data_IF_123997209720
#
_entry.id   IF_123997209720
#
_cell.length_a   1.000
_cell.length_b   1.000
_cell.length_c   1.000
_cell.angle_alpha   90.00
_cell.angle_beta   90.00
_cell.angle_gamma   90.00
#
_symmetry.space_group_name_H-M   'P 1'
#
loop_
_entity.id
_entity.type
_entity.pdbx_description
1 polymer ?
#
# COMPACT_ATOMS: atom_id res chain seq x y z
N UNK A 1 16.11 -0.56 16.26
CA UNK A 1 15.56 -0.64 15.11
C UNK A 1 16.32 -0.47 13.76
N UNK A 2 16.77 -1.21 12.89
CA UNK A 2 16.84 -1.08 11.66
C UNK A 2 16.10 -0.06 10.47
N UNK A 3 16.94 0.60 9.71
CA UNK A 3 16.27 1.90 9.01
C UNK A 3 16.91 1.38 7.56
N UNK A 4 17.27 -0.19 7.04
CA UNK A 4 17.33 0.09 5.63
C UNK A 4 16.53 -0.52 4.64
N UNK A 5 16.42 0.15 3.26
CA UNK A 5 15.62 0.03 2.30
C UNK A 5 16.22 -1.70 2.15
N UNK A 6 14.80 -2.41 1.83
CA UNK A 6 15.47 -3.66 1.27
C UNK A 6 14.53 -3.48 0.09
N UNK A 7 15.09 -4.40 -0.76
CA UNK A 7 14.59 -4.85 -2.04
C UNK A 7 14.53 -6.34 -2.94
N UNK A 8 13.72 -6.45 -4.05
CA UNK A 8 13.56 -7.64 -4.39
C UNK A 8 13.55 -7.96 -5.90
N UNK A 9 13.56 -9.11 -6.02
CA UNK A 9 13.58 -8.98 -7.53
C UNK A 9 12.44 -8.46 -9.13
N UNK A 10 13.11 -7.89 -10.11
CA UNK A 10 12.49 -7.18 -10.67
C UNK A 10 11.14 -7.86 -11.49
N UNK A 11 11.64 -9.28 -11.58
CA UNK A 11 10.23 -10.64 -12.16
C UNK A 11 9.60 -11.03 -10.69
N UNK A 12 9.73 -10.74 -9.48
CA UNK A 12 9.22 -11.68 -8.10
C UNK A 12 7.73 -9.92 -7.77
N UNK A 13 6.85 -10.66 -7.37
CA UNK A 13 5.28 -10.29 -7.03
C UNK A 13 5.03 -10.44 -5.54
N UNK A 14 4.72 -9.66 -4.75
CA UNK A 14 4.45 -9.64 -3.33
C UNK A 14 2.91 -10.25 -3.37
N UNK A 15 1.71 -10.64 -3.30
CA UNK A 15 0.73 -11.07 -2.87
C UNK A 15 -0.13 -11.37 -1.69
N UNK A 16 -0.85 -10.28 -1.61
CA UNK A 16 -1.47 -10.39 0.33
C UNK A 16 -3.40 -10.55 -0.90
N UNK A 17 -4.05 -10.84 0.43
CA UNK A 17 -5.53 -10.53 0.58
C UNK A 17 -6.19 -10.46 1.72
N UNK A 18 -7.20 -9.64 1.87
CA UNK A 18 -7.97 -9.53 2.53
C UNK A 18 -9.01 -9.33 2.99
N UNK A 19 -9.57 -10.00 3.74
CA UNK A 19 -11.34 -9.34 4.02
C UNK A 19 -11.94 -7.81 3.47
N UNK A 20 -13.00 -7.54 3.38
CA UNK A 20 -13.71 -6.40 3.72
C UNK A 20 -13.25 -5.26 4.29
N UNK A 21 -12.82 -5.83 5.42
CA UNK A 21 -12.70 -4.75 6.89
C UNK A 21 -10.83 -4.40 6.80
N UNK A 22 -10.33 -5.14 5.72
CA UNK A 22 -8.62 -4.88 5.41
C UNK A 22 -8.06 -5.96 6.27
N UNK A 23 -8.56 -7.05 7.28
CA UNK A 23 -7.60 -7.93 7.82
C UNK A 23 -6.75 -8.75 6.50
N UNK A 24 -5.97 -9.18 6.86
CA UNK A 24 -5.14 -10.34 5.86
C UNK A 24 -5.49 -11.25 6.11
N UNK A 25 -5.97 -12.06 5.23
CA UNK A 25 -6.22 -13.41 4.89
C UNK A 25 -5.23 -14.51 4.25
N UNK A 26 -4.61 -13.93 3.56
CA UNK A 26 -3.91 -14.78 2.99
C UNK A 26 -2.13 -13.68 2.56
N UNK A 27 -1.00 -13.92 2.35
CA UNK A 27 0.17 -13.54 1.99
C UNK A 27 0.91 -14.81 1.16
N UNK A 28 1.70 -14.30 0.36
CA UNK A 28 2.74 -15.33 -0.59
C UNK A 28 3.99 -15.63 0.42
N UNK A 29 4.89 -16.54 0.09
CA UNK A 29 5.87 -16.43 0.86
C UNK A 29 6.83 -14.99 0.97
N UNK A 30 6.65 -14.69 -0.11
CA UNK A 30 7.73 -13.22 -0.41
C UNK A 30 7.04 -12.06 0.30
N UNK A 31 5.52 -12.22 0.37
CA UNK A 31 4.92 -11.08 1.47
C UNK A 31 5.28 -11.47 2.98
N UNK A 32 5.53 -12.16 3.41
CA UNK A 32 5.36 -13.05 4.54
C UNK A 32 7.15 -12.67 4.98
N UNK A 33 8.20 -13.17 3.94
CA UNK A 33 9.76 -12.77 3.91
C UNK A 33 10.11 -11.29 4.01
N UNK A 34 9.62 -10.65 3.16
CA UNK A 34 9.80 -9.01 2.90
C UNK A 34 9.19 -8.17 4.18
N UNK A 35 7.92 -8.85 5.11
CA UNK A 35 7.08 -7.98 5.81
C UNK A 35 8.48 -8.05 7.83
N UNK A 36 8.88 -9.08 7.47
CA UNK A 36 9.63 -9.58 8.70
C UNK A 36 8.59 -10.15 9.99
N UNK A 37 7.39 -10.15 9.31
CA UNK A 37 6.50 -11.04 10.85
C UNK A 37 6.70 -12.50 10.09
N UNK A 38 6.13 -13.37 11.26
CA UNK A 38 5.53 -14.97 10.34
C UNK A 38 4.29 -14.68 9.66
N UNK A 39 3.74 -15.96 9.44
CA UNK A 39 2.43 -16.01 8.60
C UNK A 39 1.67 -15.49 10.15
N UNK A 40 1.43 -16.36 10.95
CA UNK A 40 0.49 -16.20 12.20
C UNK A 40 0.57 -14.59 13.15
N UNK A 41 1.65 -13.94 12.87
CA UNK A 41 1.68 -12.31 12.97
C UNK A 41 0.84 -11.72 12.49
N UNK A 42 0.73 -12.51 10.76
CA UNK A 42 -0.07 -11.19 9.60
C UNK A 42 -1.64 -11.59 9.40
N UNK A 43 -1.91 -13.10 9.98
CA UNK A 43 -2.88 -13.35 9.39
C UNK A 43 -4.16 -12.64 10.45
N UNK A 44 -5.09 -12.42 9.87
CA UNK A 44 -6.19 -11.58 10.30
C UNK A 44 -5.98 -10.29 11.26
N UNK A 45 -4.76 -9.66 10.89
CA UNK A 45 -4.15 -8.47 11.35
C UNK A 45 -4.59 -7.45 10.31
N UNK A 46 -5.06 -6.08 10.82
CA UNK A 46 -5.38 -5.05 9.62
C UNK A 46 -3.84 -4.82 8.64
N UNK A 47 -4.37 -4.57 7.60
CA UNK A 47 -3.04 -4.63 6.70
C UNK A 47 -2.12 -3.28 7.16
N UNK A 48 -2.58 -2.56 7.61
CA UNK A 48 -1.54 -0.74 8.20
C UNK A 48 -0.91 -1.56 8.86
N UNK A 49 -0.94 -2.41 9.20
CA UNK A 49 0.63 -2.84 10.05
C UNK A 49 1.54 -2.82 9.44
N UNK A 50 1.96 -2.79 8.10
CA UNK A 50 2.53 -2.70 7.15
C UNK A 50 2.69 -1.46 6.61
N UNK A 51 2.14 -0.08 7.07
CA UNK A 51 2.10 1.10 6.84
C UNK A 51 3.09 1.82 7.25
N UNK A 52 4.04 2.60 6.23
CA UNK A 52 4.84 3.30 6.79
C UNK A 52 4.85 4.93 6.80
N UNK A 53 4.94 5.35 8.30
CA UNK A 53 4.63 6.89 8.58
C UNK A 53 5.01 7.90 7.87
N UNK A 54 5.77 7.46 6.56
CA UNK A 54 5.81 8.44 5.73
C UNK A 54 4.86 8.36 4.31
N UNK A 55 3.80 7.66 4.69
CA UNK A 55 3.44 7.68 3.87
C UNK A 55 1.55 8.73 4.01
N UNK A 56 1.57 9.50 2.76
CA UNK A 56 0.47 10.20 2.72
C UNK A 56 -1.03 9.86 3.15
N UNK A 57 -1.85 9.72 4.17
CA UNK A 57 -3.04 9.40 4.21
C UNK A 57 -3.83 9.32 3.44
N UNK A 58 -3.94 10.30 2.70
CA UNK A 58 -4.72 10.48 1.32
C UNK A 58 -4.54 9.16 0.02
N UNK A 59 -3.42 8.82 0.33
CA UNK A 59 -3.19 7.81 -0.73
C UNK A 59 -4.02 6.56 -0.47
N UNK A 60 -3.94 6.05 1.13
CA UNK A 60 -5.44 4.91 1.75
C UNK A 60 -6.57 5.41 1.22
N UNK A 61 -7.13 7.01 1.48
CA UNK A 61 -8.06 7.49 0.95
C UNK A 61 -8.82 6.74 0.13
N UNK A 62 -8.04 7.17 -0.96
CA UNK A 62 -8.15 7.12 -2.38
C UNK A 62 -8.33 5.69 -2.58
N UNK A 63 -7.48 4.65 -2.08
CA UNK A 63 -7.48 3.40 -2.42
C UNK A 63 -8.70 2.66 -2.18
N UNK A 64 -8.67 3.10 -0.88
CA UNK A 64 -10.32 2.58 -0.38
C UNK A 64 -11.55 2.72 -0.69
N UNK A 65 -11.62 4.05 -1.11
CA UNK A 65 -13.04 4.65 -2.09
C UNK A 65 -12.81 3.69 -3.42
N UNK A 66 -11.86 3.48 -3.63
CA UNK A 66 -11.99 2.97 -5.32
C UNK A 66 -11.99 1.59 -5.06
N UNK A 67 -11.14 0.63 -4.39
CA UNK A 67 -11.98 -0.54 -4.10
C UNK A 67 -13.35 -1.00 -3.59
N UNK A 68 -13.74 -0.13 -2.78
CA UNK A 68 -15.10 0.12 -2.47
C UNK A 68 -16.38 0.25 -3.29
N UNK A 69 -15.84 0.67 -4.24
CA UNK A 69 -16.65 0.57 -5.33
C UNK A 69 -16.64 -0.09 -6.74
N UNK A 70 -15.78 -1.44 -6.26
CA UNK A 70 -15.67 -2.19 -7.12
C UNK A 70 -14.91 -2.31 -8.66
N UNK A 71 -13.38 -1.32 -7.72
CA UNK A 71 -12.67 -0.46 -9.12
C UNK A 71 -11.28 -1.33 -8.59
N UNK A 72 -10.26 -1.02 -9.52
CA UNK A 72 -9.10 -1.35 -9.57
C UNK A 72 -8.18 0.25 -9.16
N UNK A 73 -6.75 0.23 -8.66
CA UNK A 73 -6.41 0.98 -8.07
C UNK A 73 -4.74 0.16 -8.23
N UNK A 74 -4.37 1.33 -9.02
CA UNK A 74 -2.33 1.22 -8.89
C UNK A 74 -2.07 2.26 -7.96
N UNK A 75 -1.35 2.06 -6.98
CA UNK A 75 -0.20 3.16 -5.82
C UNK A 75 0.84 2.53 -5.87
N UNK A 76 1.99 3.41 -5.36
CA UNK A 76 3.12 3.21 -5.14
C UNK A 76 2.88 2.86 -3.58
N UNK A 77 3.81 2.48 -2.64
CA UNK A 77 3.39 2.40 -1.20
C UNK A 77 4.70 2.32 -0.59
N UNK A 78 4.94 3.02 0.38
CA UNK A 78 6.19 2.69 1.07
C UNK A 78 5.99 1.66 2.26
N UNK A 79 6.34 0.16 2.60
CA UNK A 79 5.53 -0.51 4.08
C UNK A 79 7.00 -0.31 4.51
N UNK A 80 6.34 -0.56 5.77
CA UNK A 80 7.27 -1.11 6.68
C UNK A 80 7.94 -2.64 6.88
N UNK A 81 8.89 -2.74 7.93
CA UNK A 81 8.56 -4.26 8.77
C UNK A 81 8.89 -4.45 9.83
N UNK A 82 8.78 -5.70 10.63
CA UNK A 82 8.43 -5.87 11.81
C UNK A 82 9.46 -4.59 12.65
N UNK A 83 11.12 -5.10 11.96
CA UNK A 83 12.14 -4.67 12.37
C UNK A 83 12.40 -2.91 12.13
N UNK A 84 11.97 -2.15 11.40
CA UNK A 84 11.76 -1.04 11.01
C UNK A 84 12.56 -0.51 9.77
N UNK A 85 12.94 -1.73 8.98
CA UNK A 85 13.49 -1.58 7.59
C UNK A 85 12.27 -1.13 6.90
N UNK A 86 12.11 -0.77 5.28
CA UNK A 86 10.88 -0.26 4.44
C UNK A 86 11.74 -1.26 3.72
N UNK A 87 10.59 -1.10 2.21
CA UNK A 87 10.52 -0.98 1.19
C UNK A 87 9.13 -0.67 0.18
N UNK A 88 9.63 -0.04 -0.96
CA UNK A 88 8.81 0.73 -1.95
C UNK A 88 8.06 -0.57 -2.51
N UNK A 89 7.00 -0.71 -3.10
CA UNK A 89 6.06 -1.22 -3.92
C UNK A 89 5.38 -0.56 -5.22
N UNK A 90 5.25 -0.96 -5.84
CA UNK A 90 3.99 -0.97 -6.83
C UNK A 90 3.02 -1.30 -7.35
N UNK A 91 2.20 -1.34 -6.40
CA UNK A 91 0.44 -2.36 -5.80
C UNK A 91 -0.60 -1.92 -7.02
N UNK A 92 -1.01 -3.40 -7.27
CA UNK A 92 -2.11 -3.38 -8.02
C UNK A 92 -3.17 -3.90 -7.54
N UNK A 93 -4.08 -3.00 -6.72
CA UNK A 93 -5.26 -3.72 -5.35
C UNK A 93 -6.80 -3.72 -6.52
N UNK A 94 -7.05 -5.14 -6.47
CA UNK A 94 -8.60 -5.19 -7.14
C UNK A 94 -9.72 -6.17 -6.10
N UNK A 95 -10.89 -5.76 -6.35
CA UNK A 95 -11.47 -6.52 -5.73
C UNK A 95 -12.12 -7.23 -6.21
N UNK A 96 -12.35 -8.92 -5.29
CA UNK A 96 -13.19 -9.77 -6.02
C UNK A 96 -14.35 -9.84 -5.44
N UNK A 97 -15.21 -10.41 -6.65
CA UNK A 97 -16.16 -10.60 -6.56
C UNK A 97 -17.12 -12.07 -6.05
N UNK A 98 -18.18 -12.01 -5.31
CA UNK A 98 -18.99 -13.45 -5.25
C UNK A 98 -19.46 -14.28 -6.69
N UNK A 99 -20.50 -15.11 -6.69
CA UNK A 99 -21.56 -15.39 -7.46
C UNK A 99 -22.62 -14.61 -7.47
N UNK A 100 -22.81 -13.62 -6.54
CA UNK A 100 -23.94 -12.52 -6.65
C UNK A 100 -23.47 -11.18 -7.02
N UNK A 101 -22.48 -10.95 -7.62
CA UNK A 101 -21.72 -9.85 -8.19
C UNK A 101 -21.04 -8.93 -6.62
N UNK A 102 -21.10 -9.56 -5.61
CA UNK A 102 -20.64 -8.58 -4.34
C UNK A 102 -19.46 -8.91 -4.14
N UNK A 103 -18.80 -7.32 -3.56
CA UNK A 103 -17.50 -7.76 -3.57
C UNK A 103 -17.29 -8.79 -2.15
N UNK A 104 -16.28 -9.93 -2.24
CA UNK A 104 -15.53 -10.72 -1.42
C UNK A 104 -14.51 -10.45 -0.35
N UNK A 105 -13.59 -10.28 -1.03
CA UNK A 105 -12.48 -9.88 -0.42
C UNK A 105 -11.59 -8.30 -1.55
N UNK A 106 -9.89 -8.23 -1.10
CA UNK A 106 -9.29 -7.92 -1.98
C UNK A 106 -8.14 -8.74 -2.09
N UNK A 107 -8.10 -8.02 -3.29
CA UNK A 107 -6.52 -8.98 -4.07
C UNK A 107 -5.74 -7.82 -4.24
N UNK A 108 -4.16 -7.83 -3.70
CA UNK A 108 -2.90 -6.74 -3.64
C UNK A 108 -1.61 -7.76 -4.57
N UNK A 109 -1.76 -7.13 -5.96
CA UNK A 109 -0.21 -7.75 -6.62
C UNK A 109 1.00 -6.80 -6.77
N UNK A 110 2.23 -6.67 -6.05
CA UNK A 110 2.87 -5.77 -5.85
C UNK A 110 3.93 -6.21 -6.45
N UNK A 111 4.93 -5.30 -7.31
CA UNK A 111 6.04 -5.70 -7.95
C UNK A 111 6.65 -4.50 -7.50
N UNK A 112 8.43 -4.69 -7.82
CA UNK A 112 9.26 -3.51 -7.52
C UNK A 112 9.15 -2.67 -8.38
N UNK A 113 8.91 -1.10 -7.84
CA UNK A 113 9.19 0.26 -8.76
C UNK A 113 10.33 0.80 -9.17
N UNK A 114 10.16 1.23 -10.26
CA UNK A 114 11.22 1.87 -11.25
C UNK A 114 12.17 2.65 -10.59
N UNK A 115 13.29 2.69 -10.57
CA UNK A 115 13.81 3.79 -9.95
C UNK A 115 13.42 5.64 -10.80
N UNK A 116 13.08 5.81 -11.92
CA UNK A 116 12.20 6.76 -12.15
C UNK A 116 11.30 6.79 -11.99
N UNK A 117 9.97 6.37 -11.46
CA UNK A 117 8.97 6.56 -10.89
C UNK A 117 9.24 7.02 -9.66
N UNK A 118 9.96 6.70 -8.41
CA UNK A 118 10.37 6.98 -7.08
C UNK A 118 11.03 8.17 -7.44
N UNK A 119 11.41 8.69 -8.05
CA UNK A 119 12.37 10.12 -8.60
C UNK A 119 11.39 10.96 -8.39
N UNK A 120 9.87 10.65 -8.84
CA UNK A 120 8.59 11.65 -8.84
C UNK A 120 7.93 11.48 -7.69
N UNK A 121 7.76 10.15 -7.36
CA UNK A 121 6.35 9.77 -6.03
C UNK A 121 7.56 10.21 -4.51
N UNK A 122 8.84 9.95 -4.37
CA UNK A 122 9.33 10.26 -3.31
C UNK A 122 8.97 11.90 -2.74
N UNK A 123 9.20 12.84 -3.97
CA UNK A 123 8.93 14.21 -3.78
C UNK A 123 7.58 14.76 -3.25
N UNK A 124 6.76 14.10 -4.29
CA UNK A 124 5.03 14.26 -4.34
C UNK A 124 4.68 13.49 -3.14
N UNK A 125 5.11 12.45 -2.47
CA UNK A 125 4.64 11.69 -1.59
C UNK A 125 5.26 12.77 -0.07
N UNK A 126 6.57 13.32 0.10
CA UNK A 126 6.81 14.45 0.97
C UNK A 126 6.15 15.43 1.45
N UNK A 127 5.82 16.16 -0.08
CA UNK A 127 4.65 17.70 -0.16
C UNK A 127 3.52 16.99 0.57
N UNK A 128 3.23 15.68 -0.07
CA UNK A 128 1.86 16.01 0.38
C UNK A 128 1.19 15.41 2.05
N UNK A 129 2.42 14.73 2.53
CA UNK A 129 2.70 14.64 3.66
C UNK A 129 2.67 15.69 4.55
N UNK A 130 3.20 16.65 4.39
CA UNK A 130 3.84 18.29 4.99
C UNK A 130 2.01 18.73 4.57
N UNK A 131 1.91 18.85 3.52
CA UNK A 131 0.49 19.25 3.99
C UNK A 131 -0.70 18.67 4.62
N UNK A 132 -0.69 17.19 5.08
CA UNK A 132 -1.16 16.95 6.29
C UNK A 132 -1.12 17.53 7.59
N UNK A 133 0.26 17.66 7.34
CA UNK A 133 0.59 17.86 8.88
C UNK A 133 0.43 19.15 9.38
N UNK A 134 0.28 20.00 8.14
CA UNK A 134 -0.80 21.56 8.44
C UNK A 134 -2.25 21.77 8.42
N UNK A 135 -2.75 20.88 7.59
CA UNK A 135 -4.05 21.72 7.16
C UNK A 135 -4.88 20.05 6.96
N UNK A 136 -4.20 18.51 7.37
CA UNK A 136 -4.96 17.27 7.65
C UNK A 136 -5.23 17.17 5.61
N UNK A 137 -6.11 15.68 5.59
CA UNK A 137 -6.47 14.68 4.97
C UNK A 137 -6.35 15.92 3.04
N UNK A 138 -7.49 17.14 4.01
CA UNK A 138 -8.23 17.82 2.36
C UNK A 138 -7.02 18.56 2.25
N UNK A 139 -5.93 19.24 2.65
CA UNK A 139 -5.00 19.84 2.05
C UNK A 139 -4.30 19.22 1.15
N UNK A 140 -3.53 17.52 1.67
CA UNK A 140 -3.21 17.03 0.51
C UNK A 140 -3.90 16.66 -0.60
N UNK A 141 -5.17 16.18 -0.54
CA UNK A 141 -6.08 16.05 -1.44
C UNK A 141 -6.00 17.16 -2.42
N UNK A 142 -6.32 18.60 -2.01
CA UNK A 142 -5.92 19.26 -3.18
C UNK A 142 -5.25 19.74 -3.68
N UNK A 143 -3.76 19.70 -2.97
CA UNK A 143 -2.56 19.77 -3.49
C UNK A 143 -2.34 18.51 -4.80
N UNK A 144 -2.88 17.06 -4.91
CA UNK A 144 -2.88 16.08 -5.06
C UNK A 144 -3.72 16.22 -6.77
N UNK A 145 -4.80 17.01 -6.31
CA UNK A 145 -5.36 17.58 -7.52
C UNK A 145 -4.79 18.35 -8.16
N UNK A 146 -4.89 19.70 -7.56
CA UNK A 146 -3.59 20.55 -8.36
C UNK A 146 -2.58 19.78 -9.59
N UNK A 147 -2.01 18.46 -9.04
CA UNK A 147 -0.79 17.95 -9.34
C UNK A 147 -0.51 17.09 -10.24
N UNK A 148 -2.22 16.60 -10.61
CA UNK A 148 -2.81 16.09 -11.66
C UNK A 148 -3.38 16.53 -12.85
N UNK A 149 -3.55 17.75 -12.39
CA UNK A 149 -4.76 18.58 -13.81
C UNK A 149 -3.54 19.16 -14.13
#
# INVERSE_FOLDING_TARGET
MSNQELTFGDEEFIVSKTDLGGKITYGNALFIAMSGYSENELINKPHNILRHQDMPAIVFKLLWARIKEGKEIFAYVKNKTKDGDYYWVFAHVTPSFDTNRKISNYHSVRRKPTEKALDIIKPLYATLLQKEKNGGIAASEAALNQHTM
#
